data_IF_553281047703
#
_entry.id   IF_553281047703
#
_cell.length_a   1.000
_cell.length_b   1.000
_cell.length_c   1.000
_cell.angle_alpha   90.00
_cell.angle_beta   90.00
_cell.angle_gamma   90.00
#
_symmetry.space_group_name_H-M   'P 1'
#
loop_
_entity.id
_entity.type
_entity.pdbx_description
1 polymer ?
#
# COMPACT_ATOMS: atom_id res chain seq x y z
N UNK A 1 6.47 -20.18 -12.35
CA UNK A 1 5.86 -19.27 -13.15
C UNK A 1 5.47 -18.36 -11.93
N UNK A 2 6.20 -17.86 -10.77
CA UNK A 2 5.71 -16.93 -9.79
C UNK A 2 5.42 -15.62 -10.26
N UNK A 3 4.28 -15.06 -10.46
CA UNK A 3 3.80 -13.92 -10.95
C UNK A 3 3.88 -12.99 -9.60
N UNK A 4 4.54 -12.05 -9.75
CA UNK A 4 4.88 -10.90 -8.57
C UNK A 4 3.96 -10.95 -7.69
N UNK A 5 3.26 -11.80 -6.72
CA UNK A 5 2.55 -11.89 -5.75
C UNK A 5 2.16 -10.55 -4.89
N UNK A 6 3.38 -9.67 -4.43
CA UNK A 6 3.94 -8.32 -3.92
C UNK A 6 2.28 -7.44 -4.41
N UNK A 7 2.49 -7.30 -5.90
CA UNK A 7 1.26 -6.44 -6.70
C UNK A 7 -0.17 -6.67 -6.63
N UNK A 8 -0.25 -8.53 -6.62
CA UNK A 8 -1.85 -8.30 -6.89
C UNK A 8 -2.29 -8.46 -5.74
N UNK A 9 -1.19 -8.52 -3.86
CA UNK A 9 -1.99 -8.11 -2.49
C UNK A 9 -1.88 -7.03 -1.84
N UNK A 10 -0.98 -5.69 -2.70
CA UNK A 10 -2.08 -4.24 -2.80
C UNK A 10 -3.03 -4.11 -3.51
N UNK A 11 -3.22 -4.36 -4.98
CA UNK A 11 -4.57 -4.32 -5.26
C UNK A 11 -5.53 -5.33 -4.85
N UNK A 12 -5.59 -6.23 -4.60
CA UNK A 12 -6.80 -7.22 -3.11
C UNK A 12 -6.88 -6.25 -2.11
N UNK A 13 -5.78 -5.56 -1.29
CA UNK A 13 -5.89 -4.87 -0.14
C UNK A 13 -6.64 -3.11 -0.47
N UNK A 14 -6.55 -2.76 -1.38
CA UNK A 14 -7.24 -1.64 -2.22
C UNK A 14 -8.68 -1.82 -2.23
N UNK A 15 -8.95 -3.17 -3.25
CA UNK A 15 -10.30 -3.67 -2.74
C UNK A 15 -11.09 -3.72 -1.96
N UNK A 16 -10.37 -4.27 -1.11
CA UNK A 16 -11.18 -5.13 0.14
C UNK A 16 -11.37 -3.77 1.43
N UNK A 17 -10.26 -2.20 1.04
CA UNK A 17 -10.85 -1.19 1.60
C UNK A 17 -11.96 -0.88 1.32
N UNK A 18 -12.32 -1.01 0.57
CA UNK A 18 -13.47 -0.41 -0.57
C UNK A 18 -14.55 -0.73 -0.05
N UNK A 19 -14.22 -1.98 -0.21
CA UNK A 19 -15.62 -3.17 0.08
C UNK A 19 -15.94 -2.19 1.84
N UNK A 20 -14.76 -2.65 2.75
CA UNK A 20 -15.27 -2.30 3.98
C UNK A 20 -16.16 -0.69 3.98
N UNK A 21 -15.01 -0.06 3.48
CA UNK A 21 -15.87 1.05 3.39
C UNK A 21 -17.47 1.46 2.94
N UNK A 22 -17.74 1.11 1.82
CA UNK A 22 -18.93 0.87 1.64
C UNK A 22 -19.96 -0.01 2.98
N UNK A 23 -19.59 -1.02 3.39
CA UNK A 23 -20.01 -1.15 4.64
C UNK A 23 -20.40 -0.45 5.53
N UNK A 24 -19.67 0.22 6.00
CA UNK A 24 -19.24 1.36 6.94
C UNK A 24 -20.27 2.21 6.32
N UNK A 25 -20.75 2.69 5.28
CA UNK A 25 -21.46 4.03 5.20
C UNK A 25 -22.97 3.49 4.98
N UNK A 26 -22.98 2.24 4.63
CA UNK A 26 -24.22 1.16 4.77
C UNK A 26 -24.78 1.05 6.59
N UNK A 27 -23.67 1.02 7.08
CA UNK A 27 -24.30 0.98 8.26
C UNK A 27 -24.36 2.33 9.39
N UNK A 28 -23.53 3.25 9.09
CA UNK A 28 -23.95 4.79 9.02
C UNK A 28 -25.32 5.33 8.77
N UNK A 29 -25.64 5.32 7.24
CA UNK A 29 -26.73 5.76 6.57
C UNK A 29 -27.89 4.91 7.46
N UNK A 30 -27.69 3.59 7.90
CA UNK A 30 -29.26 3.19 8.71
C UNK A 30 -29.14 3.88 10.21
N UNK A 31 -27.56 4.08 11.13
CA UNK A 31 -27.76 4.36 12.54
C UNK A 31 -28.30 6.16 12.18
N UNK A 32 -28.12 6.89 11.33
CA UNK A 32 -29.04 8.17 10.97
C UNK A 32 -30.11 8.18 10.79
N UNK A 33 -30.66 6.78 10.23
CA UNK A 33 -31.93 7.02 9.55
C UNK A 33 -32.97 6.56 10.79
N UNK A 34 -32.12 5.77 11.39
CA UNK A 34 -33.12 4.88 12.65
C UNK A 34 -33.22 6.32 13.92
N UNK A 35 -31.99 7.24 14.26
CA UNK A 35 -31.87 7.97 14.85
C UNK A 35 -33.09 9.11 14.86
N UNK A 36 -33.19 9.43 13.73
CA UNK A 36 -34.07 10.60 12.64
C UNK A 36 -35.62 10.18 13.12
N UNK A 37 -36.06 9.25 12.82
CA UNK A 37 -36.91 8.12 12.42
C UNK A 37 -37.80 7.74 14.09
N UNK A 38 -36.79 7.60 14.69
CA UNK A 38 -37.46 7.30 15.90
C UNK A 38 -37.13 8.79 16.99
N UNK A 39 -37.10 10.07 16.65
CA UNK A 39 -36.71 11.04 17.09
C UNK A 39 -37.67 11.10 18.24
N UNK A 40 -37.62 11.66 19.61
CA UNK A 40 -38.34 12.00 20.44
C UNK A 40 -37.91 13.55 20.97
N UNK A 41 -38.42 14.29 21.21
CA UNK A 41 -38.53 15.44 21.46
C UNK A 41 -37.83 15.95 22.51
N UNK A 42 -37.88 14.35 24.02
CA UNK A 42 -37.34 14.42 25.43
C UNK A 42 -36.54 14.41 25.35
N UNK A 43 -35.57 13.30 23.87
CA UNK A 43 -34.66 13.13 24.25
C UNK A 43 -33.36 13.32 22.79
N UNK A 44 -33.52 14.47 22.91
CA UNK A 44 -32.60 15.13 22.46
C UNK A 44 -31.13 14.94 21.93
N UNK A 45 -30.60 14.87 23.44
CA UNK A 45 -29.41 14.40 22.94
C UNK A 45 -29.09 12.79 22.46
N UNK A 46 -29.60 12.06 23.18
CA UNK A 46 -29.41 10.52 21.93
C UNK A 46 -29.10 10.84 20.41
N UNK A 47 -30.57 11.62 20.35
CA UNK A 47 -30.29 11.96 18.55
C UNK A 47 -29.10 12.47 17.89
N UNK A 48 -29.08 13.56 18.63
CA UNK A 48 -27.53 14.13 18.05
C UNK A 48 -26.18 13.01 18.35
N UNK A 49 -26.30 12.83 19.21
CA UNK A 49 -25.19 11.66 19.37
C UNK A 49 -24.90 10.81 18.69
N UNK A 50 -26.12 10.15 18.06
CA UNK A 50 -25.96 9.11 16.94
C UNK A 50 -26.29 9.18 15.65
N UNK A 51 -26.23 10.68 15.37
CA UNK A 51 -25.94 11.63 13.82
C UNK A 51 -24.70 11.73 14.01
N UNK A 52 -23.72 12.69 14.96
CA UNK A 52 -22.39 12.39 15.22
C UNK A 52 -21.94 11.09 14.99
N UNK A 53 -21.94 10.17 15.75
CA UNK A 53 -21.30 8.92 14.93
C UNK A 53 -21.21 8.35 13.91
N UNK A 54 -22.19 8.81 13.08
CA UNK A 54 -22.79 8.49 11.79
C UNK A 54 -22.40 9.00 10.92
N UNK A 55 -21.75 10.48 11.84
CA UNK A 55 -21.02 11.68 10.52
C UNK A 55 -19.51 11.30 10.58
N UNK A 56 -19.05 11.00 11.90
CA UNK A 56 -17.87 10.11 11.98
C UNK A 56 -17.72 9.18 11.04
N UNK A 57 -18.30 8.53 11.24
CA UNK A 57 -18.16 6.99 10.37
C UNK A 57 -17.96 7.37 9.03
N UNK A 58 -18.90 7.83 7.97
CA UNK A 58 -19.24 8.74 6.71
C UNK A 58 -17.61 9.30 6.58
N UNK A 59 -17.22 10.15 7.17
CA UNK A 59 -15.56 10.91 7.15
C UNK A 59 -14.80 9.95 7.04
N UNK A 60 -14.89 8.54 7.95
CA UNK A 60 -13.83 7.75 7.77
C UNK A 60 -13.71 7.17 6.65
N UNK A 61 -14.74 6.51 6.75
CA UNK A 61 -15.24 5.97 5.04
C UNK A 61 -14.87 6.35 3.75
N UNK A 62 -14.83 7.77 3.60
CA UNK A 62 -14.35 8.56 3.05
C UNK A 62 -12.49 8.17 2.73
N UNK A 63 -11.60 8.56 3.60
CA UNK A 63 -10.51 8.36 3.99
C UNK A 63 -10.25 6.82 3.36
N UNK A 64 -10.70 6.05 3.74
CA UNK A 64 -10.81 4.15 3.32
C UNK A 64 -10.83 4.36 2.12
N UNK A 65 -11.91 4.59 1.20
CA UNK A 65 -11.99 4.72 -0.23
C UNK A 65 -10.95 5.61 -1.55
N UNK A 66 -10.15 6.88 -0.18
CA UNK A 66 -9.31 7.59 -1.06
C UNK A 66 -7.81 6.75 -1.29
N UNK A 67 -7.39 5.60 -0.03
CA UNK A 67 -6.32 5.11 0.25
C UNK A 67 -6.80 4.13 -0.28
N UNK A 68 -7.94 3.61 -0.92
CA UNK A 68 -8.13 1.95 -1.47
C UNK A 68 -7.92 2.08 -2.78
N UNK A 69 -8.31 3.37 -3.43
CA UNK A 69 -8.20 4.07 -5.15
C UNK A 69 -6.79 3.89 -5.32
N UNK A 70 -6.37 5.07 -4.59
CA UNK A 70 -4.14 5.01 -4.15
C UNK A 70 -4.07 3.97 -4.35
N UNK A 71 -4.01 3.00 -3.97
CA UNK A 71 -3.49 1.44 -3.95
C UNK A 71 -3.77 0.07 -5.04
N UNK A 72 -4.88 0.88 -5.74
CA UNK A 72 -5.33 0.13 -6.93
C UNK A 72 -4.58 0.62 -7.99
N UNK A 73 -4.62 1.90 -8.07
CA UNK A 73 -3.69 2.85 -9.29
C UNK A 73 -2.27 2.50 -8.98
N UNK A 74 -1.83 2.17 -7.79
CA UNK A 74 0.03 2.33 -7.68
C UNK A 74 -0.20 0.47 -8.56
N UNK A 75 -0.97 -0.36 -7.39
CA UNK A 75 -0.73 -1.95 -8.05
C UNK A 75 -1.10 -1.86 -9.55
N UNK A 76 -1.68 -1.14 -10.32
CA UNK A 76 -1.98 -1.33 -11.70
C UNK A 76 -0.42 -0.93 -12.65
N UNK A 77 0.08 0.29 -11.85
CA UNK A 77 1.20 0.83 -12.56
C UNK A 77 2.41 0.11 -12.95
N UNK A 78 2.57 -0.29 -10.93
CA UNK A 78 3.87 -1.52 -11.17
C UNK A 78 3.34 -2.89 -11.43
N UNK A 79 2.17 -3.25 -12.43
CA UNK A 79 2.21 -4.19 -13.05
C UNK A 79 2.84 -4.03 -14.54
N UNK A 80 1.87 -2.89 -14.88
CA UNK A 80 2.31 -2.41 -16.50
C UNK A 80 4.17 -2.52 -15.93
N UNK A 81 4.79 -1.86 -15.72
CA UNK A 81 6.26 -1.82 -15.42
C UNK A 81 6.78 -3.43 -15.53
N UNK A 82 6.08 -3.71 -14.87
CA UNK A 82 6.55 -5.53 -14.68
C UNK A 82 6.51 -5.67 -15.83
N UNK A 83 5.39 -5.93 -16.99
CA UNK A 83 4.72 -6.20 -18.47
C UNK A 83 5.51 -6.04 -19.37
N UNK A 84 5.93 -4.16 -19.14
CA UNK A 84 6.21 -3.35 -20.36
C UNK A 84 7.61 -3.33 -19.92
N UNK A 85 7.97 -2.58 -19.10
CA UNK A 85 8.92 -2.21 -18.70
C UNK A 85 10.54 -3.11 -19.22
N UNK A 86 11.99 -2.40 -19.73
CA UNK A 86 12.88 -2.51 -19.79
C UNK A 86 13.66 -2.67 -18.26
N UNK A 87 14.78 -3.34 -19.01
CA UNK A 87 15.78 -3.95 -18.13
C UNK A 87 16.83 -2.25 -17.79
N UNK A 88 17.01 -2.24 -16.62
CA UNK A 88 17.97 -0.76 -16.35
C UNK A 88 18.83 -1.49 -15.25
N UNK A 89 19.37 -0.12 -14.82
CA UNK A 89 19.96 -0.57 -13.68
C UNK A 89 19.83 0.26 -12.56
N UNK A 90 19.16 0.46 -11.37
CA UNK A 90 18.95 1.49 -10.63
C UNK A 90 20.73 1.50 -9.36
N UNK A 91 20.79 2.54 -8.82
CA UNK A 91 22.26 2.40 -7.93
C UNK A 91 21.00 2.74 -6.76
N UNK A 92 22.00 2.18 -5.77
CA UNK A 92 21.05 2.02 -4.31
C UNK A 92 21.52 3.31 -3.46
N UNK A 93 20.95 3.94 -2.87
CA UNK A 93 20.76 5.35 -2.46
C UNK A 93 21.07 5.21 -1.32
N UNK A 94 20.00 3.76 -0.52
CA UNK A 94 19.42 4.01 0.36
C UNK A 94 19.70 2.12 1.25
N UNK A 95 19.60 1.54 2.35
CA UNK A 95 18.72 -0.08 2.90
C UNK A 95 18.42 0.13 4.02
N UNK A 96 17.76 0.58 4.33
CA UNK A 96 17.20 0.81 5.83
C UNK A 96 16.15 -0.60 6.49
N UNK A 97 16.04 -1.00 7.59
CA UNK A 97 16.20 -1.97 8.52
C UNK A 97 14.83 -0.70 9.30
N UNK A 98 13.43 -1.64 9.76
CA UNK A 98 12.72 -0.65 10.60
C UNK A 98 11.92 -1.61 11.39
N UNK A 99 12.22 -1.80 13.22
CA UNK A 99 11.17 -2.71 13.40
C UNK A 99 9.66 -1.53 13.77
N UNK A 100 8.65 -2.78 13.12
CA UNK A 100 7.10 -2.70 13.20
C UNK A 100 6.97 -3.04 14.38
N UNK A 101 5.68 -2.26 15.36
CA UNK A 101 5.28 -2.74 16.53
C UNK A 101 3.89 -3.00 15.95
N UNK A 102 3.25 -3.95 15.80
CA UNK A 102 1.63 -3.42 15.97
C UNK A 102 0.80 -4.27 17.00
N UNK A 103 -0.10 -3.69 17.28
CA UNK A 103 -0.83 -4.01 18.69
C UNK A 103 -2.62 -4.28 18.07
N UNK A 104 -2.44 -5.61 17.84
CA UNK A 104 -4.24 -6.17 17.67
C UNK A 104 -4.62 -6.88 18.64
N UNK A 105 -5.67 -5.89 19.54
CA UNK A 105 -6.76 -6.60 20.64
C UNK A 105 -5.55 -7.16 21.88
N UNK A 106 -4.52 -6.53 22.38
CA UNK A 106 -3.63 -6.62 23.06
C UNK A 106 -2.39 -7.77 23.04
N UNK A 107 -2.40 -8.21 21.21
CA UNK A 107 -1.45 -9.27 21.15
C UNK A 107 -0.58 -8.25 20.44
N UNK A 108 0.44 -8.07 20.91
CA UNK A 108 1.59 -7.18 20.30
C UNK A 108 2.60 -7.93 19.68
N UNK A 109 2.73 -7.41 17.91
CA UNK A 109 3.57 -8.22 17.12
C UNK A 109 4.73 -7.63 16.88
N UNK A 110 5.86 -7.75 16.59
CA UNK A 110 7.15 -7.46 16.08
C UNK A 110 7.32 -7.94 15.27
N UNK A 111 7.54 -7.05 14.30
CA UNK A 111 8.70 -7.93 12.78
C UNK A 111 9.31 -6.75 12.09
N UNK A 112 10.27 -7.13 11.19
CA UNK A 112 11.64 -5.99 10.72
C UNK A 112 10.86 -5.82 9.06
N UNK A 113 10.56 -4.83 9.10
CA UNK A 113 11.06 -4.00 7.25
C UNK A 113 11.74 -3.65 6.95
N UNK A 114 12.44 -4.47 5.99
CA UNK A 114 13.73 -3.94 5.13
C UNK A 114 12.96 -3.18 3.71
N UNK A 115 13.57 -2.02 3.61
CA UNK A 115 13.71 -1.06 2.19
C UNK A 115 14.79 -0.84 1.74
N UNK A 116 14.60 -0.84 0.17
CA UNK A 116 15.24 -0.55 -0.93
C UNK A 116 15.13 0.65 -1.53
N UNK A 117 16.13 1.88 -1.18
CA UNK A 117 16.25 2.83 -1.88
C UNK A 117 17.39 2.98 -3.23
N UNK A 118 16.77 3.11 -4.37
CA UNK A 118 17.50 2.93 -5.48
C UNK A 118 17.13 4.25 -6.74
N UNK A 119 18.14 5.33 -6.42
CA UNK A 119 18.28 5.82 -7.88
C UNK A 119 18.01 5.25 -9.48
N UNK A 120 17.04 6.24 -10.63
CA UNK A 120 17.64 5.52 -11.86
C UNK A 120 16.95 6.19 -12.89
N UNK A 121 17.62 6.03 -14.16
CA UNK A 121 17.02 7.29 -15.05
C UNK A 121 15.84 6.60 -15.93
N UNK A 122 15.10 7.57 -15.96
CA UNK A 122 13.69 6.94 -16.88
C UNK A 122 13.82 6.74 -18.37
N UNK A 123 12.76 7.30 -19.43
CA UNK A 123 12.46 6.41 -20.52
C UNK A 123 12.72 8.27 -20.90
N UNK A 124 12.87 9.22 -20.26
CA UNK A 124 13.06 10.25 -20.54
C UNK A 124 14.27 11.08 -20.60
N UNK A 125 15.18 9.97 -19.60
CA UNK A 125 16.71 10.64 -19.73
C UNK A 125 16.75 11.15 -18.21
N UNK A 126 15.38 11.50 -17.56
CA UNK A 126 15.35 12.08 -15.79
C UNK A 126 16.49 10.94 -14.96
N UNK A 127 17.12 11.71 -14.32
CA UNK A 127 17.23 10.78 -12.63
C UNK A 127 16.49 11.01 -11.97
N UNK A 128 15.63 9.41 -11.37
CA UNK A 128 14.63 9.47 -10.70
C UNK A 128 14.84 8.38 -9.32
N UNK A 129 13.80 9.30 -8.55
CA UNK A 129 14.37 7.97 -7.18
C UNK A 129 13.07 6.93 -6.88
N UNK A 130 13.39 5.42 -6.64
CA UNK A 130 12.55 4.68 -5.79
C UNK A 130 12.62 3.56 -4.75
N UNK A 131 11.19 3.67 -4.35
CA UNK A 131 11.75 2.80 -3.04
C UNK A 131 10.71 1.40 -3.00
N UNK A 132 11.41 0.65 -2.57
CA UNK A 132 10.69 -0.91 -2.56
C UNK A 132 10.90 -1.68 -1.25
N UNK A 133 9.85 -2.54 -0.94
CA UNK A 133 10.11 -3.29 0.36
C UNK A 133 10.51 -4.74 0.07
N UNK A 134 11.67 -4.86 0.49
CA UNK A 134 12.13 -6.27 0.00
C UNK A 134 12.16 -7.10 1.35
N UNK A 135 12.84 -8.86 1.02
CA UNK A 135 12.97 -10.06 1.95
C UNK A 135 14.07 -9.68 2.47
N UNK A 136 14.01 -10.35 3.99
CA UNK A 136 15.51 -10.38 4.91
C UNK A 136 16.71 -10.56 3.84
N UNK A 137 16.50 -11.52 3.12
CA UNK A 137 17.11 -12.63 2.60
C UNK A 137 17.88 -11.79 1.49
N UNK A 138 17.01 -10.83 0.84
CA UNK A 138 17.54 -10.10 -0.48
C UNK A 138 18.34 -8.86 -0.65
N UNK A 139 17.72 -8.13 0.79
CA UNK A 139 17.90 -7.08 1.83
C UNK A 139 19.99 -7.19 2.17
N UNK A 140 19.97 -8.50 2.90
CA UNK A 140 21.37 -8.99 3.36
C UNK A 140 22.48 -9.19 1.85
N UNK A 141 21.79 -9.45 0.87
CA UNK A 141 22.72 -9.41 -0.06
C UNK A 141 22.94 -8.13 -0.94
N UNK A 142 21.74 -7.25 -0.84
CA UNK A 142 22.18 -6.04 -1.43
C UNK A 142 23.21 -5.08 -0.80
N UNK A 143 23.24 -5.49 0.64
CA UNK A 143 24.53 -4.28 1.65
C UNK A 143 25.92 -4.66 1.14
N UNK A 144 25.93 -5.50 0.08
CA UNK A 144 27.31 -6.30 -0.67
C UNK A 144 27.50 -5.49 -2.04
N UNK A 145 25.91 -4.78 -2.51
CA UNK A 145 26.28 -4.37 -3.56
C UNK A 145 26.02 -2.52 -3.96
N UNK A 146 26.20 -2.07 -5.19
CA UNK A 146 26.33 -0.88 -5.49
C UNK A 146 25.11 -0.80 -6.46
N UNK A 147 25.17 -1.47 -6.94
CA UNK A 147 23.67 -1.37 -8.34
C UNK A 147 22.53 -2.74 -8.05
N UNK A 148 21.77 -2.54 -8.55
CA UNK A 148 20.36 -3.61 -8.53
C UNK A 148 19.90 -3.21 -9.85
N UNK A 149 19.51 -4.84 -10.34
CA UNK A 149 18.75 -4.78 -11.70
C UNK A 149 17.03 -4.47 -11.33
N UNK A 150 16.95 -3.62 -12.47
CA UNK A 150 15.47 -2.89 -12.58
C UNK A 150 14.76 -2.87 -13.80
N UNK A 151 12.92 -2.86 -13.83
CA UNK A 151 12.94 -2.31 -14.47
C UNK A 151 12.17 -1.23 -14.89
N UNK A 152 12.02 -0.59 -15.95
CA UNK A 152 11.95 0.88 -15.89
C UNK A 152 10.87 0.78 -17.09
N UNK A 153 10.01 1.63 -16.77
CA UNK A 153 8.46 2.22 -17.68
C UNK A 153 8.35 3.62 -17.71
N UNK A 154 8.09 4.43 -18.66
CA UNK A 154 8.07 5.43 -18.64
C UNK A 154 8.75 6.55 -17.50
N UNK A 155 8.16 7.09 -16.33
CA UNK A 155 8.87 7.82 -15.34
C UNK A 155 8.79 6.94 -13.63
N UNK A 156 8.76 5.25 -14.04
CA UNK A 156 8.62 4.35 -13.06
C UNK A 156 9.44 3.21 -13.01
N UNK A 157 10.24 2.64 -12.19
CA UNK A 157 11.05 1.41 -11.81
C UNK A 157 10.98 0.66 -10.54
N UNK A 158 10.15 -0.63 -10.69
CA UNK A 158 10.52 -1.32 -9.75
C UNK A 158 11.95 -2.15 -9.75
N UNK A 159 12.11 -3.04 -8.73
CA UNK A 159 13.18 -3.81 -8.80
C UNK A 159 13.09 -5.04 -9.29
N UNK A 160 13.99 -5.51 -10.05
CA UNK A 160 13.98 -6.53 -11.03
C UNK A 160 14.47 -8.19 -10.42
N UNK A 161 13.49 -8.10 -9.22
CA UNK A 161 13.47 -9.26 -8.20
C UNK A 161 14.11 -10.68 -8.99
N UNK A 162 13.47 -11.15 -10.22
CA UNK A 162 13.63 -12.52 -10.92
C UNK A 162 15.32 -12.62 -11.36
N UNK A 163 15.72 -11.40 -11.87
CA UNK A 163 17.15 -10.77 -12.28
C UNK A 163 18.12 -10.88 -11.85
N UNK A 164 17.29 -10.70 -10.23
CA UNK A 164 18.45 -10.20 -9.05
C UNK A 164 18.93 -11.79 -8.44
N UNK A 165 17.74 -12.60 -8.51
CA UNK A 165 18.05 -14.47 -7.80
C UNK A 165 18.58 -15.00 -8.78
N UNK A 166 18.81 -14.75 -10.28
CA UNK A 166 19.18 -15.35 -10.96
C UNK A 166 20.62 -14.92 -10.73
N UNK A 167 20.94 -14.01 -10.90
CA UNK A 167 22.57 -13.51 -10.78
C UNK A 167 22.78 -13.95 -9.36
N UNK A 168 22.53 -13.93 -8.36
CA UNK A 168 22.68 -14.52 -7.13
C UNK A 168 22.60 -16.11 -6.42
N UNK A 169 22.23 -16.91 -7.45
CA UNK A 169 21.84 -18.30 -7.71
C UNK A 169 22.83 -19.42 -8.03
N UNK A 170 24.54 -18.53 -8.13
CA UNK A 170 25.05 -19.69 -8.37
C UNK A 170 26.25 -20.13 -7.10
#
# INVERSE_FOLDING_TARGET
>A
MEKNTFNRGTMVGGIVRIAIAVVAVIIAITVIGSAVGSYDPEDKFGTIFMCLIGGIMIVAAIGFIGSGIKMIIDGKKSLEVASKGHVGNGRITDLTETEVTENNNGCVSRYMVYNLKFEYTDDNGNLCESSEQVSQKVYEQLKQKTLVPVLVYGERAIFDKKRFDNENNF
#
